data_IF_653710264046
#
_entry.id   IF_653710264046
#
_cell.length_a   1.000
_cell.length_b   1.000
_cell.length_c   1.000
_cell.angle_alpha   90.00
_cell.angle_beta   90.00
_cell.angle_gamma   90.00
#
_symmetry.space_group_name_H-M   'P 1'
#
loop_
_entity.id
_entity.type
_entity.pdbx_description
1 polymer ?
#
# COMPACT_ATOMS: atom_id res chain seq x y z
N UNK A 1 -24.15 31.86 -0.62
CA UNK A 1 -22.97 31.47 0.03
C UNK A 1 -23.81 30.13 1.13
N UNK A 2 -23.43 28.84 0.07
CA UNK A 2 -23.74 27.81 0.84
C UNK A 2 -22.26 27.02 1.91
N UNK A 3 -22.93 27.43 3.17
CA UNK A 3 -22.31 26.95 4.13
C UNK A 3 -22.74 25.48 4.36
N UNK A 4 -21.84 24.70 3.39
CA UNK A 4 -21.83 23.13 3.79
C UNK A 4 -21.37 22.86 5.31
N UNK A 5 -21.98 21.90 5.70
CA UNK A 5 -21.43 21.50 7.48
C UNK A 5 -20.15 20.86 6.95
N UNK A 6 -19.88 20.52 7.89
CA UNK A 6 -18.00 19.90 7.92
C UNK A 6 -17.83 18.65 7.37
N UNK A 7 -18.97 17.87 8.18
CA UNK A 7 -19.53 16.39 8.06
C UNK A 7 -19.53 16.23 6.37
N UNK A 8 -20.77 16.84 5.95
CA UNK A 8 -20.76 17.16 4.02
C UNK A 8 -19.68 17.42 3.68
N UNK A 9 -18.96 18.11 3.87
CA UNK A 9 -17.31 18.41 2.99
C UNK A 9 -16.68 17.26 3.41
N UNK A 10 -16.92 16.57 4.22
CA UNK A 10 -15.97 15.52 4.85
C UNK A 10 -16.32 14.24 3.82
N UNK A 11 -17.96 13.69 3.71
CA UNK A 11 -18.30 13.12 2.96
C UNK A 11 -18.13 13.17 1.38
N UNK A 12 -18.63 14.10 1.01
CA UNK A 12 -18.19 14.74 -0.65
C UNK A 12 -16.34 14.31 -0.95
N UNK A 13 -15.70 14.57 0.34
CA UNK A 13 -14.13 14.57 -0.30
C UNK A 13 -13.60 13.00 -0.27
N UNK A 14 -14.91 12.08 0.58
CA UNK A 14 -14.50 10.63 0.75
C UNK A 14 -14.95 10.20 -0.35
N UNK A 15 -15.97 10.52 -1.43
CA UNK A 15 -16.15 10.01 -2.60
C UNK A 15 -15.45 10.39 -4.02
N UNK A 16 -14.04 11.54 -3.62
CA UNK A 16 -13.71 11.92 -4.70
C UNK A 16 -12.50 11.05 -5.32
N UNK A 17 -11.98 10.50 -6.45
CA UNK A 17 -11.49 9.63 -6.59
C UNK A 17 -9.82 9.53 -6.47
N UNK A 18 -9.06 8.95 -5.75
CA UNK A 18 -7.59 9.11 -5.24
C UNK A 18 -6.51 10.21 -6.23
N UNK A 19 -6.75 9.95 -7.57
CA UNK A 19 -6.15 10.60 -8.35
C UNK A 19 -6.42 11.94 -7.97
N UNK A 20 -7.88 12.44 -7.81
CA UNK A 20 -7.85 13.91 -7.71
C UNK A 20 -7.79 14.31 -6.69
N UNK A 21 -7.93 13.72 -5.41
CA UNK A 21 -7.19 14.09 -3.98
C UNK A 21 -6.20 15.02 -4.42
N UNK A 22 -4.93 15.17 -4.80
CA UNK A 22 -3.79 15.96 -5.14
C UNK A 22 -4.56 17.30 -5.29
N UNK A 23 -5.69 17.26 -6.40
CA UNK A 23 -5.77 18.70 -6.63
C UNK A 23 -6.87 19.15 -5.89
N UNK A 24 -7.65 18.45 -5.33
CA UNK A 24 -8.83 19.02 -4.18
C UNK A 24 -7.56 19.55 -3.01
N UNK A 25 -6.72 19.17 -2.66
CA UNK A 25 -5.45 19.54 -1.69
C UNK A 25 -5.17 21.15 -1.99
N UNK A 26 -4.86 21.12 -3.31
CA UNK A 26 -4.65 22.86 -4.04
C UNK A 26 -5.97 23.39 -3.67
N UNK A 27 -7.04 23.31 -3.65
CA UNK A 27 -8.05 24.04 -3.52
C UNK A 27 -7.68 25.06 -2.22
N UNK A 28 -8.17 24.52 -1.31
CA UNK A 28 -8.16 25.50 -0.06
C UNK A 28 -7.15 24.67 1.55
N UNK A 29 -6.77 25.84 2.02
CA UNK A 29 -6.60 24.70 3.35
C UNK A 29 -7.50 23.97 4.35
N UNK A 30 -8.54 24.89 3.92
CA UNK A 30 -9.45 23.52 5.13
C UNK A 30 -9.45 22.19 4.42
N UNK A 31 -9.92 21.76 3.09
CA UNK A 31 -9.97 20.84 2.50
C UNK A 31 -8.56 20.06 2.59
N UNK A 32 -7.56 20.52 2.67
CA UNK A 32 -5.99 19.96 2.97
C UNK A 32 -6.08 19.70 3.59
N UNK A 33 -6.49 20.05 4.96
CA UNK A 33 -6.66 19.79 6.70
C UNK A 33 -7.37 18.40 6.53
N UNK A 34 -8.93 18.39 6.13
CA UNK A 34 -9.39 17.13 6.24
C UNK A 34 -9.45 16.20 5.25
N UNK A 35 -8.65 16.24 4.42
CA UNK A 35 -7.86 15.34 3.73
C UNK A 35 -6.53 14.28 4.31
N UNK A 36 -5.97 15.25 5.09
CA UNK A 36 -4.93 14.61 6.27
C UNK A 36 -5.20 14.36 7.62
N UNK A 37 -6.32 14.51 8.02
CA UNK A 37 -7.02 13.92 9.16
C UNK A 37 -6.80 12.43 9.06
N UNK A 38 -6.25 11.64 10.42
CA UNK A 38 -6.10 10.17 10.44
C UNK A 38 -7.51 9.73 10.02
N UNK A 39 -7.77 10.16 9.91
CA UNK A 39 -9.51 9.57 10.33
C UNK A 39 -10.31 9.41 8.39
N UNK A 40 -9.51 10.69 7.80
CA UNK A 40 -10.14 10.28 6.60
C UNK A 40 -9.72 9.12 5.60
N UNK A 41 -8.16 8.46 5.93
CA UNK A 41 -8.21 7.14 5.09
C UNK A 41 -9.20 6.23 5.34
N UNK A 42 -9.77 6.07 6.66
CA UNK A 42 -10.60 5.17 7.05
C UNK A 42 -11.81 5.62 6.82
N UNK A 43 -12.44 6.43 6.82
CA UNK A 43 -13.68 7.33 5.88
C UNK A 43 -14.06 6.85 4.45
N UNK A 44 -12.81 7.11 3.89
CA UNK A 44 -12.57 7.29 2.32
C UNK A 44 -12.71 5.73 1.81
N UNK A 45 -12.00 4.43 2.49
CA UNK A 45 -11.78 3.44 2.37
C UNK A 45 -13.47 3.02 2.88
N UNK A 46 -13.84 3.54 3.89
CA UNK A 46 -15.20 2.48 4.04
C UNK A 46 -16.74 2.95 3.77
N UNK A 47 -16.64 3.90 3.05
CA UNK A 47 -17.73 4.08 2.07
C UNK A 47 -17.35 3.85 0.36
N UNK A 48 -16.05 3.86 -0.30
CA UNK A 48 -16.10 2.95 -1.36
C UNK A 48 -16.47 1.86 -1.24
N UNK A 49 -16.53 0.87 0.07
CA UNK A 49 -16.81 -0.50 0.12
C UNK A 49 -18.68 -0.64 -0.14
N UNK A 50 -19.19 -0.28 -0.97
CA UNK A 50 -20.36 -1.07 -1.96
C UNK A 50 -19.33 -2.13 -2.99
N UNK A 51 -17.98 -2.00 -2.96
CA UNK A 51 -17.34 -3.01 -3.87
C UNK A 51 -16.12 -3.50 -2.94
N UNK A 52 -15.62 -5.09 -3.09
CA UNK A 52 -14.34 -5.07 -2.89
C UNK A 52 -13.14 -4.44 -3.79
N UNK A 53 -12.90 -3.49 -3.04
CA UNK A 53 -11.69 -2.72 -4.35
C UNK A 53 -10.41 -3.83 -4.17
N UNK A 54 -9.57 -4.70 -5.12
CA UNK A 54 -8.60 -5.43 -5.24
C UNK A 54 -7.82 -4.46 -5.83
N UNK A 55 -6.31 -4.98 -5.34
CA UNK A 55 -4.99 -4.00 -6.51
C UNK A 55 -4.99 -5.13 -7.41
N UNK A 56 -4.65 -4.94 -8.45
CA UNK A 56 -4.06 -6.32 -9.38
C UNK A 56 -3.32 -4.90 -10.48
N UNK A 57 -2.08 -6.40 -10.81
CA UNK A 57 -0.98 -5.57 -11.50
C UNK A 57 -1.44 -6.12 -12.83
N UNK A 58 -1.35 -5.38 -14.32
CA UNK A 58 -1.16 -5.79 -15.42
C UNK A 58 -0.58 -5.22 -16.06
N UNK A 59 0.15 -5.68 -17.06
CA UNK A 59 1.49 -5.44 -18.24
C UNK A 59 2.60 -4.49 -17.02
N UNK A 60 2.83 -4.94 -15.71
CA UNK A 60 2.94 -4.04 -14.39
C UNK A 60 3.05 -3.07 -14.26
N UNK A 61 1.81 -2.59 -14.24
CA UNK A 61 1.02 -1.35 -13.99
C UNK A 61 0.30 -1.57 -12.69
N UNK A 62 0.13 -0.81 -11.42
CA UNK A 62 -1.10 -1.13 -10.42
C UNK A 62 -2.04 -0.78 -10.88
N UNK A 63 -3.60 -0.89 -10.38
CA UNK A 63 -4.50 -0.65 -10.77
C UNK A 63 -5.66 -1.37 -9.81
N UNK A 64 -6.54 -0.76 -9.39
CA UNK A 64 -7.54 -0.37 -8.36
C UNK A 64 -8.89 -0.81 -9.20
N UNK A 65 -9.85 -1.69 -8.48
CA UNK A 65 -10.61 -2.51 -8.81
C UNK A 65 -10.98 -2.64 -8.34
N UNK A 66 -12.53 -1.99 -8.67
CA UNK A 66 -13.88 -2.32 -7.61
C UNK A 66 -14.81 -3.86 -7.90
N UNK A 67 -13.83 -4.83 -7.37
CA UNK A 67 -15.19 -5.85 -7.11
C UNK A 67 -16.76 -6.17 -6.78
N UNK A 68 -17.62 -6.21 -7.67
CA UNK A 68 -19.11 -6.26 -7.01
C UNK A 68 -19.41 -7.63 -6.84
N UNK A 69 -19.26 -8.46 -5.59
CA UNK A 69 -19.74 -9.58 -5.23
C UNK A 69 -21.10 -9.93 -5.50
N UNK A 70 -22.03 -8.92 -5.66
CA UNK A 70 -23.13 -9.09 -5.04
C UNK A 70 -24.50 -9.17 -6.76
N UNK A 71 -23.35 -9.14 -7.61
CA UNK A 71 -24.04 -9.00 -9.28
C UNK A 71 -24.15 -10.76 -9.81
N UNK A 72 -24.69 -11.38 -9.68
CA UNK A 72 -25.00 -12.69 -9.74
C UNK A 72 -24.64 -12.76 -11.50
N UNK A 73 -24.35 -11.95 -12.09
CA UNK A 73 -24.06 -11.79 -13.88
C UNK A 73 -22.42 -11.80 -13.71
N UNK A 74 -21.44 -12.46 -12.64
CA UNK A 74 -20.50 -12.21 -13.24
C UNK A 74 -19.41 -11.21 -13.68
N UNK A 75 -20.41 -10.10 -14.49
CA UNK A 75 -19.65 -8.79 -15.07
C UNK A 75 -19.05 -8.22 -13.90
N UNK A 76 -17.75 -8.14 -13.72
CA UNK A 76 -17.04 -7.70 -13.09
C UNK A 76 -16.53 -5.79 -14.20
N UNK A 77 -17.19 -5.25 -13.35
CA UNK A 77 -17.59 -3.94 -14.08
C UNK A 77 -16.54 -3.08 -13.80
N UNK A 78 -15.05 -3.04 -14.44
CA UNK A 78 -13.69 -3.14 -14.23
C UNK A 78 -13.81 -1.43 -14.58
N UNK A 79 -14.25 -0.71 -13.27
CA UNK A 79 -13.42 0.56 -13.24
C UNK A 79 -12.27 0.69 -13.00
N UNK A 80 -11.23 0.19 -13.48
CA UNK A 80 -10.07 -0.15 -13.45
C UNK A 80 -10.18 1.65 -12.92
N UNK A 81 -9.49 1.95 -11.94
CA UNK A 81 -8.93 3.05 -11.45
C UNK A 81 -7.38 2.91 -11.19
N UNK A 82 -6.86 3.86 -11.93
CA UNK A 82 -5.31 3.87 -12.24
C UNK A 82 -4.79 4.72 -10.70
N UNK A 83 -4.15 3.36 -10.20
CA UNK A 83 -3.72 4.10 -8.61
C UNK A 83 -2.51 5.07 -8.77
N UNK A 84 -2.44 5.98 -9.05
CA UNK A 84 -1.99 7.85 -9.25
C UNK A 84 -0.84 7.64 -10.29
N UNK A 85 -0.69 8.68 -10.66
CA UNK A 85 0.50 9.39 -11.85
C UNK A 85 1.62 8.81 -11.08
N UNK A 86 2.29 8.29 -9.88
CA UNK A 86 3.14 8.09 -9.46
C UNK A 86 3.67 6.53 -10.30
N UNK A 87 3.11 5.71 -9.37
CA UNK A 87 2.91 4.03 -9.83
C UNK A 87 3.09 4.33 -11.45
N UNK A 88 2.54 4.96 -12.18
CA UNK A 88 2.58 4.58 -13.50
C UNK A 88 3.49 4.90 -14.29
N UNK A 89 4.71 5.71 -13.81
CA UNK A 89 6.41 5.86 -14.02
C UNK A 89 6.76 4.48 -13.67
N UNK A 90 6.38 3.68 -12.98
CA UNK A 90 7.01 2.49 -12.10
C UNK A 90 6.81 1.29 -13.31
N UNK A 91 7.55 0.47 -13.01
CA UNK A 91 7.20 -1.24 -13.61
C UNK A 91 7.17 -2.38 -12.47
N UNK A 92 5.63 -2.32 -12.05
CA UNK A 92 5.71 -2.83 -10.52
C UNK A 92 5.75 -4.55 -10.72
N UNK A 93 6.25 -5.53 -9.90
CA UNK A 93 6.09 -6.76 -10.12
C UNK A 93 5.04 -7.22 -9.02
N UNK A 94 5.25 -6.79 -7.31
CA UNK A 94 4.33 -6.93 -6.52
C UNK A 94 4.24 -5.82 -6.01
N UNK A 95 2.63 -5.99 -5.06
CA UNK A 95 2.29 -4.81 -4.22
C UNK A 95 1.50 -5.54 -3.09
N UNK A 96 1.74 -5.11 -2.21
CA UNK A 96 1.04 -5.78 -0.74
C UNK A 96 0.61 -4.00 -0.40
N UNK A 97 -0.68 -4.28 0.43
CA UNK A 97 -1.46 -3.05 1.36
C UNK A 97 -1.45 -3.21 2.10
N UNK A 98 -1.53 -2.46 3.16
CA UNK A 98 -1.95 -2.29 4.58
C UNK A 98 -2.08 -0.69 4.72
N UNK A 99 -3.34 -0.52 5.49
CA UNK A 99 -4.02 0.43 6.24
C UNK A 99 -3.95 1.92 5.14
N UNK A 100 -4.12 1.99 4.01
CA UNK A 100 -3.82 2.70 2.87
C UNK A 100 -2.48 2.81 2.38
N UNK A 101 -1.60 2.34 2.86
CA UNK A 101 -0.36 2.19 2.11
C UNK A 101 -0.13 0.71 1.35
N UNK A 102 1.04 1.35 0.35
CA UNK A 102 0.89 0.54 -0.61
C UNK A 102 2.74 0.07 -0.93
N UNK A 103 3.14 -0.73 -0.54
CA UNK A 103 4.25 -1.56 -0.49
C UNK A 103 4.69 -1.94 -2.33
N UNK A 104 5.52 -1.14 -2.50
CA UNK A 104 5.54 -1.68 -4.19
C UNK A 104 7.10 -2.48 -4.53
N UNK A 105 7.11 -4.07 -5.20
CA UNK A 105 8.53 -3.89 -5.72
C UNK A 105 8.70 -3.90 -7.19
N UNK A 106 9.76 -3.47 -8.03
CA UNK A 106 9.83 -2.80 -9.58
C UNK A 106 10.91 -3.61 -10.01
N UNK A 107 10.51 -3.58 -10.99
CA UNK A 107 11.33 -4.06 -12.73
C UNK A 107 12.89 -3.78 -12.57
N UNK A 108 13.39 -2.86 -11.42
CA UNK A 108 14.62 -2.67 -11.57
C UNK A 108 15.02 -2.47 -10.27
N UNK A 109 14.30 -3.66 -9.54
CA UNK A 109 14.50 -4.36 -8.04
C UNK A 109 14.88 -3.63 -7.10
N UNK A 110 13.57 -2.35 -6.83
CA UNK A 110 13.83 -1.43 -6.09
C UNK A 110 12.09 -1.76 -5.03
N UNK A 111 12.15 -1.29 -3.72
CA UNK A 111 11.50 -1.36 -3.22
C UNK A 111 10.70 -0.14 -2.14
N UNK A 112 9.55 0.09 -2.63
CA UNK A 112 9.18 1.82 -2.46
C UNK A 112 7.68 1.75 -1.28
N UNK A 113 7.62 2.60 -0.56
CA UNK A 113 6.41 2.29 0.50
C UNK A 113 5.49 3.80 -0.34
N UNK A 114 4.50 3.57 -0.75
CA UNK A 114 3.74 4.63 -1.59
C UNK A 114 2.53 4.89 -0.68
N UNK A 115 2.24 6.39 -0.03
CA UNK A 115 0.84 6.93 0.13
C UNK A 115 0.39 7.21 -0.80
N UNK A 116 -0.83 6.71 -1.57
CA UNK A 116 -1.96 7.42 -2.42
C UNK A 116 -2.19 8.54 -2.25
N UNK A 117 -2.98 8.67 -0.59
CA UNK A 117 -3.77 9.59 -0.27
C UNK A 117 -2.85 10.52 -0.20
N UNK A 118 -1.62 10.48 0.51
CA UNK A 118 -0.73 11.93 1.10
C UNK A 118 0.00 12.30 -0.65
N UNK A 119 0.07 11.64 -1.27
CA UNK A 119 1.06 11.42 -2.83
C UNK A 119 2.87 11.54 -2.47
N UNK A 120 3.09 10.75 -1.60
CA UNK A 120 4.22 10.52 -0.76
C UNK A 120 4.58 9.30 -1.29
N UNK A 121 6.13 8.69 -1.66
CA UNK A 121 6.59 7.85 -2.15
C UNK A 121 7.83 8.04 -1.08
N UNK A 122 8.82 7.00 -0.60
CA UNK A 122 9.72 7.10 -0.02
C UNK A 122 10.50 5.35 -0.83
N UNK A 123 11.54 5.49 -0.99
CA UNK A 123 12.36 4.33 -1.63
C UNK A 123 12.89 3.25 -0.21
N UNK A 124 13.18 2.32 0.02
CA UNK A 124 13.41 1.62 1.14
C UNK A 124 14.74 1.12 0.65
N UNK A 125 15.57 1.34 1.46
CA UNK A 125 17.45 0.97 0.86
C UNK A 125 17.82 -0.24 1.35
N UNK A 126 17.95 -1.26 0.45
CA UNK A 126 18.09 -2.73 0.69
C UNK A 126 19.70 -2.91 1.78
N UNK A 127 19.33 -3.95 2.79
CA UNK A 127 20.81 -3.95 3.49
C UNK A 127 21.37 -4.95 3.15
N UNK A 128 20.44 -6.25 2.05
CA UNK A 128 20.87 -6.83 1.22
C UNK A 128 20.29 -6.95 0.12
N UNK A 129 20.84 -7.02 -1.36
CA UNK A 129 19.85 -7.34 -2.83
C UNK A 129 19.14 -7.34 -2.51
N UNK A 130 17.77 -6.71 -3.58
CA UNK A 130 16.51 -7.22 -3.11
C UNK A 130 16.28 -8.17 -4.32
N UNK A 131 15.84 -9.33 -4.22
CA UNK A 131 15.31 -10.32 -5.54
C UNK A 131 13.95 -10.33 -5.48
N UNK A 132 14.13 -11.15 -6.70
CA UNK A 132 12.56 -11.17 -7.31
C UNK A 132 11.53 -12.19 -6.32
N UNK A 133 12.64 -13.26 -5.77
CA UNK A 133 11.77 -14.31 -5.12
C UNK A 133 11.76 -14.05 -3.44
N UNK A 134 12.11 -13.00 -3.18
CA UNK A 134 12.19 -12.15 -1.53
C UNK A 134 10.69 -12.09 -1.19
N UNK A 135 10.09 -12.43 -0.07
CA UNK A 135 8.53 -12.08 0.08
C UNK A 135 8.51 -10.67 1.20
N UNK A 136 7.39 -10.25 0.93
CA UNK A 136 7.14 -8.90 1.87
C UNK A 136 6.13 -8.58 2.54
N UNK A 137 5.99 -8.36 3.76
CA UNK A 137 4.81 -7.81 4.22
C UNK A 137 4.60 -6.61 5.13
N UNK A 138 4.07 -5.72 4.76
CA UNK A 138 3.90 -4.30 5.68
C UNK A 138 2.73 -4.14 6.47
N UNK A 139 3.24 -3.96 7.98
CA UNK A 139 2.13 -3.80 9.14
C UNK A 139 2.43 -2.58 9.97
N UNK A 140 1.42 -2.17 10.32
CA UNK A 140 1.51 -1.51 11.62
C UNK A 140 1.67 -1.71 13.17
N UNK A 141 3.01 -1.19 13.72
CA UNK A 141 3.51 -1.96 15.12
C UNK A 141 2.34 -0.62 15.94
N UNK A 142 1.68 -0.86 16.90
CA UNK A 142 1.31 -0.38 17.90
C UNK A 142 1.61 0.50 18.59
N UNK A 143 2.74 -0.51 19.12
CA UNK A 143 3.32 0.04 20.58
C UNK A 143 4.29 1.33 20.36
N UNK A 144 5.29 0.70 19.00
CA UNK A 144 5.67 1.71 18.47
C UNK A 144 5.89 3.52 17.61
N UNK A 145 4.24 2.56 17.52
CA UNK A 145 3.50 3.71 16.52
C UNK A 145 4.20 4.18 14.98
N UNK A 146 4.15 2.80 14.64
CA UNK A 146 5.23 2.94 13.56
C UNK A 146 5.04 2.01 12.56
N UNK A 147 5.10 1.85 10.93
CA UNK A 147 4.88 1.05 10.18
C UNK A 147 6.77 0.34 10.07
N UNK A 148 6.16 -0.74 9.83
CA UNK A 148 7.46 -1.86 9.47
C UNK A 148 7.12 -2.48 8.58
N UNK A 149 8.49 -3.08 7.48
CA UNK A 149 8.53 -4.23 6.87
C UNK A 149 8.62 -5.43 6.82
N UNK A 150 8.08 -6.11 6.87
CA UNK A 150 8.76 -7.92 7.28
C UNK A 150 9.38 -8.18 5.57
N UNK A 151 10.71 -8.32 5.90
CA UNK A 151 10.92 -9.54 4.33
C UNK A 151 11.61 -10.76 5.09
N UNK A 152 11.15 -11.53 4.14
CA UNK A 152 11.34 -12.79 3.92
C UNK A 152 12.70 -12.91 2.56
N UNK A 153 14.16 -12.91 3.37
CA UNK A 153 15.24 -12.58 2.19
C UNK A 153 15.16 -14.23 2.03
N UNK A 154 16.06 -14.78 0.58
CA UNK A 154 15.80 -15.90 -0.16
C UNK A 154 17.05 -15.41 -1.25
N UNK A 155 18.18 -16.34 -0.63
CA UNK A 155 19.04 -16.77 -1.34
C UNK A 155 19.38 -18.38 -2.17
N UNK A 156 20.16 -18.48 -3.12
CA UNK A 156 20.67 -19.95 -3.71
C UNK A 156 22.00 -19.28 -3.40
N UNK A 157 22.77 -20.20 -2.84
CA UNK A 157 24.26 -20.36 -3.00
C UNK A 157 24.69 -21.28 -4.73
N UNK A 158 25.93 -21.44 -5.00
CA UNK A 158 26.20 -22.04 -5.97
C UNK A 158 26.20 -23.39 -6.26
N UNK A 159 25.54 -24.28 -4.91
CA UNK A 159 25.32 -25.61 -4.91
C UNK A 159 24.04 -25.82 -4.56
N UNK A 160 22.98 -24.63 -5.11
CA UNK A 160 21.84 -24.85 -5.04
C UNK A 160 21.15 -24.82 -3.79
N UNK A 161 22.13 -24.78 -2.52
CA UNK A 161 20.99 -24.42 -0.99
C UNK A 161 20.51 -23.49 -0.87
N UNK A 162 19.49 -23.58 -0.29
CA UNK A 162 18.70 -21.92 0.08
C UNK A 162 19.00 -21.66 1.00
N UNK A 163 19.62 -20.58 1.37
CA UNK A 163 19.33 -19.58 2.84
C UNK A 163 18.29 -18.68 2.80
N UNK A 164 17.55 -18.44 3.44
CA UNK A 164 16.26 -17.22 4.15
C UNK A 164 16.74 -17.11 5.62
N UNK A 165 16.27 -15.64 5.66
CA UNK A 165 16.53 -14.71 6.56
C UNK A 165 15.19 -14.03 6.55
N UNK A 166 14.70 -13.83 7.97
CA UNK A 166 13.94 -12.38 8.63
C UNK A 166 14.61 -11.24 8.59
N UNK A 167 13.88 -10.35 8.08
CA UNK A 167 14.73 -8.83 8.13
C UNK A 167 13.30 -8.17 8.35
N UNK A 168 13.36 -7.26 9.80
CA UNK A 168 12.59 -6.17 9.61
C UNK A 168 12.84 -4.62 9.03
N UNK A 169 11.97 -4.54 8.41
CA UNK A 169 12.45 -2.47 7.91
C UNK A 169 11.61 -1.81 8.97
N UNK A 170 12.34 -0.77 10.07
CA UNK A 170 11.65 -0.04 10.78
C UNK A 170 11.58 1.62 9.95
N UNK A 171 10.33 1.87 9.23
CA UNK A 171 10.45 3.25 8.21
C UNK A 171 10.53 4.39 9.33
N UNK A 172 10.47 4.22 10.77
CA UNK A 172 11.09 5.61 11.45
C UNK A 172 12.52 6.04 12.05
N UNK A 173 12.89 4.77 11.89
CA UNK A 173 14.40 4.59 12.25
C UNK A 173 15.44 4.77 10.75
N UNK A 174 14.48 3.70 9.51
CA UNK A 174 14.97 3.96 8.83
C UNK A 174 16.23 2.81 8.26
N UNK A 175 16.29 1.52 9.21
CA UNK A 175 16.73 0.98 9.23
C UNK A 175 15.84 -0.64 9.32
N UNK A 176 17.12 -1.85 8.86
CA UNK A 176 16.85 -3.05 9.10
C UNK A 176 17.21 -3.78 10.14
N UNK A 177 16.74 -4.59 10.95
CA UNK A 177 17.38 -5.71 11.50
C UNK A 177 16.78 -6.67 11.60
N UNK A 178 17.73 -8.22 11.72
CA UNK A 178 17.64 -9.34 11.52
C UNK A 178 16.53 -9.87 12.51
N UNK A 179 16.15 -11.19 12.28
CA UNK A 179 15.14 -11.41 13.54
C UNK A 179 15.49 -13.09 13.33
N UNK A 180 16.09 -13.80 14.78
CA UNK A 180 16.33 -14.94 14.47
C UNK A 180 14.95 -15.75 14.74
N UNK A 181 14.47 -16.30 13.66
CA UNK A 181 13.37 -16.64 13.75
C UNK A 181 13.72 -18.69 14.38
N UNK A 182 13.79 -18.77 15.56
CA UNK A 182 13.84 -20.35 15.95
C UNK A 182 12.00 -20.48 15.50
N UNK A 183 11.78 -20.99 14.30
CA UNK A 183 10.83 -21.94 14.05
C UNK A 183 10.51 -23.33 14.34
N UNK A 184 11.23 -23.70 15.85
CA UNK A 184 10.92 -25.06 16.40
C UNK A 184 9.89 -25.48 17.38
N UNK A 185 9.03 -24.18 17.49
CA UNK A 185 7.77 -24.65 18.14
C UNK A 185 6.17 -24.02 17.76
N UNK A 186 5.78 -24.16 16.47
CA UNK A 186 4.99 -23.45 15.32
C UNK A 186 4.00 -24.68 14.20
N UNK A 187 3.43 -25.76 15.56
CA UNK A 187 2.63 -26.44 14.80
C UNK A 187 1.76 -25.44 14.81
N UNK A 188 1.16 -25.70 13.55
CA UNK A 188 -0.43 -25.07 13.09
C UNK A 188 -1.47 -25.89 13.18
N UNK A 189 -2.17 -26.56 14.54
CA UNK A 189 -3.48 -27.13 14.68
C UNK A 189 -4.62 -26.34 14.25
#
# INVERSE_FOLDING_TARGET
>A
MWNLSQDMVEEILSRVPINYLGAVRCTCKGWNGLTKDESFPKKHCGKAAKGHLRIMIYESKACLMSVNLHNKKGLVDPSAMIIGNFLNQLKIIKVFQYDGLLLCFTKNLELVVWNPYLGRARWIQPRREFTVIDTYRIGYDKSNKNYKILRLWICYDGDDNLTSEYEIYNLKSNSWRVIDANFDHWCIT
#
